data_IF_725921923820
#
_entry.id   IF_725921923820
#
_cell.length_a   1.000
_cell.length_b   1.000
_cell.length_c   1.000
_cell.angle_alpha   90.00
_cell.angle_beta   90.00
_cell.angle_gamma   90.00
#
_symmetry.space_group_name_H-M   'P 1'
#
loop_
_entity.id
_entity.type
_entity.pdbx_description
1 polymer ?
#
# COMPACT_ATOMS: atom_id res chain seq x y z
N UNK A 1 -12.99 25.52 -8.26
CA UNK A 1 -13.44 25.31 -7.09
C UNK A 1 -12.91 25.23 -5.87
N UNK A 2 -11.94 24.78 -5.98
CA UNK A 2 -11.21 24.07 -4.64
C UNK A 2 -10.50 25.68 -4.56
N UNK A 3 -9.50 26.56 -4.80
CA UNK A 3 -9.11 27.74 -5.26
C UNK A 3 -9.97 28.80 -4.60
N UNK A 4 -11.10 29.06 -5.21
CA UNK A 4 -12.25 29.64 -4.67
C UNK A 4 -12.48 29.62 -3.03
N UNK A 5 -12.72 28.19 -2.98
CA UNK A 5 -12.94 27.76 -1.76
C UNK A 5 -12.57 28.06 -0.41
N UNK A 6 -11.19 28.36 -0.90
CA UNK A 6 -9.43 28.38 -0.33
C UNK A 6 -9.46 29.62 0.11
N UNK A 7 -9.76 30.78 -1.11
CA UNK A 7 -9.68 32.38 -1.03
C UNK A 7 -10.73 33.11 0.05
N UNK A 8 -12.01 32.08 0.25
CA UNK A 8 -13.10 32.47 0.42
C UNK A 8 -13.04 32.46 2.30
N UNK A 9 -12.37 32.00 2.87
CA UNK A 9 -12.05 31.27 4.17
C UNK A 9 -13.78 30.79 4.49
N UNK A 10 -14.63 30.33 3.50
CA UNK A 10 -15.47 29.05 3.97
C UNK A 10 -14.77 27.69 4.55
N UNK A 11 -13.88 27.45 3.99
CA UNK A 11 -13.47 26.10 4.06
C UNK A 11 -13.29 25.75 5.43
N UNK A 12 -12.90 27.22 6.65
CA UNK A 12 -12.46 27.44 7.76
C UNK A 12 -13.99 27.91 8.79
N UNK A 13 -14.80 28.48 8.40
CA UNK A 13 -16.29 28.18 8.57
C UNK A 13 -16.69 26.99 8.63
N UNK A 14 -16.40 26.36 7.78
CA UNK A 14 -17.67 24.96 7.76
C UNK A 14 -16.77 23.79 8.97
N UNK A 15 -15.73 24.06 8.91
CA UNK A 15 -14.42 23.74 9.53
C UNK A 15 -14.65 23.81 11.16
N UNK A 16 -15.09 24.88 11.55
CA UNK A 16 -15.35 25.69 13.07
C UNK A 16 -16.65 25.15 12.89
N UNK A 17 -17.70 24.65 12.78
CA UNK A 17 -18.82 24.44 12.58
C UNK A 17 -19.13 22.68 13.25
N UNK A 18 -18.30 22.28 12.63
CA UNK A 18 -18.48 20.76 13.53
C UNK A 18 -17.66 20.67 15.12
N UNK A 19 -18.56 19.84 15.61
CA UNK A 19 -18.08 19.53 16.71
C UNK A 19 -16.94 18.81 16.89
N UNK A 20 -16.28 18.94 18.41
CA UNK A 20 -15.06 18.56 18.53
C UNK A 20 -14.98 17.21 18.62
N UNK A 21 -15.82 16.59 19.12
CA UNK A 21 -15.75 15.19 19.22
C UNK A 21 -15.81 14.61 17.78
N UNK A 22 -16.80 15.41 16.77
CA UNK A 22 -16.98 14.88 15.32
C UNK A 22 -15.35 14.83 14.96
N UNK A 23 -15.16 15.68 15.08
CA UNK A 23 -13.36 16.40 14.21
C UNK A 23 -12.57 14.85 14.57
N UNK A 24 -12.47 14.96 16.18
CA UNK A 24 -11.77 13.20 16.64
C UNK A 24 -12.30 12.03 15.74
N UNK A 25 -13.87 11.97 15.90
CA UNK A 25 -13.70 10.20 15.37
C UNK A 25 -13.62 10.22 13.98
N UNK A 26 -13.60 11.82 13.03
CA UNK A 26 -13.27 11.17 11.56
C UNK A 26 -11.92 10.99 11.31
N UNK A 27 -10.90 11.65 11.97
CA UNK A 27 -9.42 11.41 12.02
C UNK A 27 -9.56 10.36 12.28
N UNK A 28 -10.10 9.94 13.65
CA UNK A 28 -10.09 7.77 13.72
C UNK A 28 -10.34 7.17 12.42
N UNK A 29 -11.04 7.25 12.24
CA UNK A 29 -11.94 6.77 11.20
C UNK A 29 -11.10 6.75 10.00
N UNK A 30 -10.82 7.94 9.58
CA UNK A 30 -10.10 7.60 8.29
C UNK A 30 -8.41 6.97 8.69
N UNK A 31 -8.07 7.03 9.81
CA UNK A 31 -6.61 6.29 10.23
C UNK A 31 -6.74 5.10 10.19
N UNK A 32 -7.84 4.30 10.72
CA UNK A 32 -8.41 2.88 10.66
C UNK A 32 -8.64 2.56 9.23
N UNK A 33 -8.80 3.06 8.22
CA UNK A 33 -9.51 3.14 6.72
C UNK A 33 -8.17 2.77 6.11
N UNK A 34 -7.11 3.87 6.51
CA UNK A 34 -5.97 4.04 5.63
C UNK A 34 -4.85 2.78 6.06
N UNK A 35 -5.42 2.16 7.43
CA UNK A 35 -4.60 0.95 7.82
C UNK A 35 -4.81 -0.62 7.32
N UNK A 36 -6.35 -0.15 7.39
CA UNK A 36 -6.79 -1.55 6.51
C UNK A 36 -6.82 -1.59 5.45
N UNK A 37 -6.23 -0.40 4.60
CA UNK A 37 -6.10 -0.69 2.80
C UNK A 37 -4.69 -0.78 3.25
N UNK A 38 -3.86 -0.92 3.94
CA UNK A 38 -2.48 -1.04 3.78
C UNK A 38 -2.05 -2.47 3.97
N UNK A 39 -3.09 -3.01 5.38
CA UNK A 39 -3.21 -4.69 5.49
C UNK A 39 -3.61 -5.38 4.36
N UNK A 40 -4.77 -4.52 3.47
CA UNK A 40 -5.05 -5.68 2.36
C UNK A 40 -3.97 -5.11 1.07
N UNK A 41 -3.39 -4.34 0.89
CA UNK A 41 -1.85 -4.42 -0.04
C UNK A 41 -1.36 -5.25 0.78
N UNK A 42 -0.21 -5.19 1.83
CA UNK A 42 0.14 -6.00 2.05
C UNK A 42 -0.55 -7.69 2.01
N UNK A 43 -1.17 -7.82 1.63
CA UNK A 43 -1.64 -8.98 1.63
C UNK A 43 -1.99 -10.10 3.07
N UNK A 44 -1.92 -9.37 4.12
CA UNK A 44 -2.23 -9.93 5.26
C UNK A 44 -3.96 -9.85 5.59
N UNK A 45 -4.68 -9.04 5.15
CA UNK A 45 -6.07 -9.25 5.09
C UNK A 45 -6.31 -9.64 3.62
N UNK A 46 -7.27 -10.64 2.97
CA UNK A 46 -7.17 -11.11 2.02
C UNK A 46 -9.18 -11.07 1.61
N UNK A 47 -9.40 -11.48 0.42
CA UNK A 47 -10.85 -11.51 0.27
C UNK A 47 -11.25 -13.02 0.76
N UNK A 48 -12.48 -13.43 1.26
CA UNK A 48 -12.44 -14.44 1.16
C UNK A 48 -13.95 -14.71 0.74
N UNK A 49 -14.28 -16.09 1.04
CA UNK A 49 -15.51 -16.60 0.02
C UNK A 49 -17.22 -15.57 1.23
N UNK A 50 -16.90 -15.06 2.14
CA UNK A 50 -17.90 -14.64 2.77
C UNK A 50 -17.36 -12.70 2.57
N UNK A 51 -16.23 -12.75 3.50
CA UNK A 51 -16.06 -11.71 3.44
C UNK A 51 -14.31 -10.69 3.63
N UNK A 52 -13.98 -10.74 4.38
CA UNK A 52 -12.42 -11.06 4.67
C UNK A 52 -12.13 -12.18 5.26
N UNK A 53 -10.48 -12.75 5.64
CA UNK A 53 -9.86 -13.53 6.18
C UNK A 53 -8.23 -13.17 6.18
N UNK A 54 -7.52 -13.66 7.08
CA UNK A 54 -6.37 -13.88 7.48
C UNK A 54 -5.56 -14.79 6.12
N UNK A 55 -4.39 -14.27 5.62
CA UNK A 55 -3.72 -14.63 5.03
C UNK A 55 -3.36 -16.37 5.32
N UNK A 56 -3.79 -17.06 4.12
CA UNK A 56 -3.34 -18.43 3.92
C UNK A 56 -2.91 -18.37 2.43
N UNK A 57 -1.48 -19.37 1.75
CA UNK A 57 -1.44 -19.61 0.91
C UNK A 57 -2.35 -20.26 0.26
N UNK A 58 -2.84 -21.16 0.56
CA UNK A 58 -4.05 -21.79 0.21
C UNK A 58 -4.94 -21.34 -0.30
N UNK A 59 -5.81 -20.00 0.55
CA UNK A 59 -6.69 -19.45 0.37
C UNK A 59 -6.57 -18.41 -0.21
N UNK A 60 -5.02 -18.13 -0.61
CA UNK A 60 -5.02 -16.67 -1.48
C UNK A 60 -4.94 -17.42 -2.78
N UNK A 61 -4.03 -18.42 -3.64
CA UNK A 61 -4.49 -19.20 -4.41
C UNK A 61 -5.93 -19.54 -4.70
N UNK A 62 -6.66 -19.97 -4.27
CA UNK A 62 -7.91 -20.19 -4.18
C UNK A 62 -8.63 -19.26 -4.71
N UNK A 63 -8.89 -18.04 -3.76
CA UNK A 63 -9.71 -16.49 -4.17
C UNK A 63 -9.00 -16.27 -5.47
N UNK A 64 -8.13 -16.12 -6.01
CA UNK A 64 -7.20 -15.18 -7.03
C UNK A 64 -7.18 -16.29 -8.37
N UNK A 65 -7.40 -17.76 -8.00
CA UNK A 65 -6.60 -18.70 -9.26
C UNK A 65 -5.48 -18.62 -9.66
N UNK A 66 -4.52 -18.48 -8.95
CA UNK A 66 -2.97 -18.90 -9.34
C UNK A 66 -2.36 -19.91 -8.01
N UNK A 67 -1.66 -20.27 -8.81
CA UNK A 67 -0.36 -20.88 -7.81
C UNK A 67 0.75 -20.32 -7.11
N UNK A 68 0.43 -19.31 -5.88
CA UNK A 68 1.89 -18.79 -5.42
C UNK A 68 1.94 -19.61 -4.36
N UNK A 69 3.65 -19.37 -4.37
CA UNK A 69 4.35 -20.19 -3.06
C UNK A 69 4.52 -19.37 -2.22
N UNK A 70 5.10 -20.02 -1.17
CA UNK A 70 5.30 -18.85 0.49
C UNK A 70 6.24 -17.90 0.17
N UNK A 71 6.81 -18.52 -1.01
CA UNK A 71 8.34 -17.35 -1.12
C UNK A 71 7.57 -16.45 -2.22
N UNK A 72 7.16 -16.62 -2.74
CA UNK A 72 6.26 -15.61 -3.25
C UNK A 72 5.53 -14.57 -2.94
N UNK A 73 4.10 -14.67 -2.16
CA UNK A 73 3.32 -13.99 -1.11
C UNK A 73 3.55 -14.03 0.07
N UNK A 74 3.97 -15.14 0.71
CA UNK A 74 4.04 -15.44 1.92
C UNK A 74 5.24 -14.44 2.84
N UNK A 75 6.72 -14.23 2.17
CA UNK A 75 7.62 -13.64 2.51
C UNK A 75 6.90 -12.00 3.05
N UNK A 76 6.20 -11.66 1.96
CA UNK A 76 6.27 -10.24 1.81
C UNK A 76 4.69 -10.06 2.66
N UNK A 77 4.30 -10.90 3.08
CA UNK A 77 3.33 -10.91 4.77
C UNK A 77 3.90 -10.57 5.58
N UNK A 78 5.12 -11.58 5.52
CA UNK A 78 5.91 -11.54 7.02
C UNK A 78 6.90 -10.32 7.21
N UNK A 79 7.35 -10.33 6.08
CA UNK A 79 8.36 -9.00 6.11
C UNK A 79 7.05 -7.63 6.10
N UNK A 80 5.47 -7.18 6.14
CA UNK A 80 4.89 -6.27 6.18
C UNK A 80 4.48 -6.52 7.86
N UNK A 81 4.23 -7.91 8.37
CA UNK A 81 4.31 -7.89 10.02
C UNK A 81 5.30 -7.39 10.59
N UNK A 82 6.69 -7.56 10.16
CA UNK A 82 7.91 -7.43 10.56
C UNK A 82 8.10 -5.98 10.68
N UNK A 83 7.84 -5.08 9.77
CA UNK A 83 7.73 -3.66 9.49
C UNK A 83 7.21 -3.03 10.19
N UNK A 84 5.73 -3.47 10.53
CA UNK A 84 4.55 -3.23 11.36
C UNK A 84 5.60 -2.85 12.97
N UNK A 85 5.78 -3.99 13.42
CA UNK A 85 6.38 -4.15 14.50
C UNK A 85 7.50 -3.51 15.17
N UNK A 86 8.37 -3.47 14.00
CA UNK A 86 9.73 -2.60 13.78
C UNK A 86 9.16 -0.87 14.38
N UNK A 87 8.13 -0.90 13.29
CA UNK A 87 7.24 0.68 13.23
C UNK A 87 6.89 0.85 14.52
N UNK A 88 6.37 -0.36 14.99
CA UNK A 88 5.33 0.42 16.36
C UNK A 88 6.37 0.44 17.77
N UNK A 89 7.90 -0.08 17.31
CA UNK A 89 8.49 -0.04 18.54
C UNK A 89 9.04 1.03 18.36
N UNK A 90 9.49 1.90 17.13
CA UNK A 90 9.72 3.07 16.92
C UNK A 90 9.06 4.57 17.39
N UNK A 91 7.98 4.08 17.21
CA UNK A 91 6.93 4.87 17.59
C UNK A 91 6.61 5.33 19.13
N UNK A 92 6.86 4.52 20.25
CA UNK A 92 6.90 4.11 21.34
C UNK A 92 8.10 4.69 21.92
N UNK A 93 9.35 4.73 21.23
CA UNK A 93 10.22 5.05 21.67
C UNK A 93 10.45 7.01 21.30
N UNK A 94 9.42 7.23 20.69
CA UNK A 94 9.28 8.84 20.59
C UNK A 94 10.78 9.22 19.72
N UNK A 95 11.14 8.87 18.60
CA UNK A 95 12.23 8.66 17.73
C UNK A 95 11.88 9.90 16.79
N UNK A 96 12.58 11.19 16.47
CA UNK A 96 12.09 12.07 15.59
C UNK A 96 11.59 11.39 13.64
N UNK A 97 10.83 11.14 13.49
CA UNK A 97 10.64 10.89 11.72
C UNK A 97 10.90 8.99 12.05
N UNK A 98 10.30 8.88 13.21
CA UNK A 98 10.13 7.17 13.58
C UNK A 98 9.07 6.39 12.24
N UNK A 99 8.75 6.65 11.76
CA UNK A 99 7.38 6.18 10.07
C UNK A 99 8.81 6.63 8.95
N UNK A 100 9.57 7.24 8.75
CA UNK A 100 10.40 7.27 8.21
C UNK A 100 11.38 6.27 7.76
N UNK A 101 12.18 5.97 9.26
CA UNK A 101 13.15 4.67 9.75
C UNK A 101 12.36 3.68 9.36
N UNK A 102 10.83 3.48 10.09
CA UNK A 102 10.31 2.58 9.93
C UNK A 102 10.40 1.81 8.42
N UNK A 103 10.22 2.35 7.42
CA UNK A 103 9.75 2.17 6.01
C UNK A 103 10.93 2.11 5.27
N UNK A 104 12.41 3.28 5.96
CA UNK A 104 13.90 2.56 5.60
C UNK A 104 14.16 0.98 6.22
N UNK A 105 13.65 0.89 7.05
CA UNK A 105 14.09 -0.60 7.51
C UNK A 105 13.71 -1.57 6.68
N UNK A 106 12.35 -1.64 6.86
CA UNK A 106 11.55 -2.46 6.65
C UNK A 106 12.11 -2.79 4.42
N UNK A 107 12.26 -1.40 4.02
CA UNK A 107 12.75 -1.80 2.72
C UNK A 107 14.13 -2.21 2.54
N UNK A 108 15.43 -1.97 3.39
CA UNK A 108 16.11 -2.61 3.15
C UNK A 108 16.36 -4.40 3.83
N UNK A 109 15.28 -4.42 4.87
CA UNK A 109 14.95 -5.92 5.18
C UNK A 109 14.62 -6.48 3.42
N UNK A 110 13.71 -5.92 3.14
CA UNK A 110 12.94 -6.77 1.76
C UNK A 110 14.10 -6.70 0.52
N UNK A 111 15.54 -6.21 0.60
CA UNK A 111 16.47 -6.14 -0.21
C UNK A 111 17.16 -7.18 0.24
N UNK A 112 17.67 -7.35 1.37
CA UNK A 112 18.13 -8.52 1.83
C UNK A 112 17.62 -9.87 1.86
N UNK A 113 16.24 -9.78 1.77
CA UNK A 113 15.10 -10.77 1.32
C UNK A 113 15.44 -11.77 0.36
N UNK A 114 15.58 -10.17 -0.76
CA UNK A 114 15.61 -11.04 -1.85
C UNK A 114 17.08 -11.05 -2.75
N UNK A 115 18.26 -10.91 -2.17
CA UNK A 115 19.58 -11.27 -2.14
C UNK A 115 19.49 -12.71 -1.74
N UNK A 116 18.83 -13.32 -0.42
CA UNK A 116 18.67 -14.26 -0.21
C UNK A 116 18.33 -15.53 -0.81
N UNK A 117 17.44 -14.72 -1.92
CA UNK A 117 16.45 -15.64 -2.98
C UNK A 117 15.31 -16.08 -1.85
N UNK A 118 14.91 -15.91 -0.98
CA UNK A 118 14.30 -15.96 0.00
C UNK A 118 12.64 -14.91 -0.58
N UNK A 119 12.57 -14.19 -0.94
CA UNK A 119 11.69 -13.28 -2.04
C UNK A 119 11.93 -13.18 -3.67
N UNK A 120 11.08 -13.96 -4.48
CA UNK A 120 11.03 -14.46 -5.82
C UNK A 120 10.14 -13.37 -6.42
N UNK A 121 10.58 -12.44 -7.28
CA UNK A 121 9.71 -11.01 -7.63
C UNK A 121 8.93 -12.07 -8.53
N UNK A 122 7.62 -12.14 -8.32
CA UNK A 122 6.73 -12.14 -9.30
C UNK A 122 5.54 -11.61 -10.03
N UNK A 123 6.01 -10.90 -11.36
CA UNK A 123 5.55 -9.69 -11.88
C UNK A 123 3.24 -9.87 -12.55
N UNK A 124 3.83 -11.81 -12.56
CA UNK A 124 2.36 -11.78 -12.61
C UNK A 124 1.13 -11.82 -11.52
N UNK A 125 1.64 -11.68 -10.20
CA UNK A 125 1.29 -12.12 -9.29
C UNK A 125 1.10 -9.91 -8.73
N UNK A 126 1.75 -8.83 -9.62
CA UNK A 126 2.08 -7.76 -9.43
C UNK A 126 3.25 -7.58 -7.82
N UNK A 127 3.91 -8.63 -7.54
CA UNK A 127 5.28 -8.22 -6.85
C UNK A 127 6.24 -8.08 -7.49
N UNK A 128 7.19 -6.90 -7.76
CA UNK A 128 7.94 -7.00 -8.33
C UNK A 128 9.65 -6.37 -7.52
N UNK A 129 10.50 -6.39 -7.93
CA UNK A 129 11.78 -6.26 -7.74
C UNK A 129 11.70 -5.41 -6.88
N UNK A 130 12.17 -5.72 -5.76
CA UNK A 130 12.34 -3.97 -4.37
C UNK A 130 13.78 -3.56 -5.29
N UNK A 131 14.68 -3.61 -5.63
CA UNK A 131 15.38 -3.29 -6.57
C UNK A 131 15.33 -2.48 -7.55
N UNK A 132 15.64 -0.80 -7.44
CA UNK A 132 15.17 -0.30 -8.70
C UNK A 132 16.36 -0.39 -9.69
N UNK A 133 15.36 -0.43 -10.74
CA UNK A 133 16.23 -1.05 -12.28
C UNK A 133 16.39 0.66 -12.82
N UNK A 134 17.80 0.54 -12.87
CA UNK A 134 18.41 1.62 -13.20
C UNK A 134 18.95 1.62 -14.99
N UNK A 135 18.46 -0.02 -15.05
CA UNK A 135 19.41 -0.11 -16.50
C UNK A 135 18.60 0.51 -17.83
N UNK A 136 17.15 0.68 -17.52
CA UNK A 136 16.67 2.15 -18.90
C UNK A 136 17.15 3.49 -18.63
N UNK A 137 17.45 3.86 -17.87
CA UNK A 137 17.98 5.03 -17.38
C UNK A 137 16.77 5.91 -16.39
N UNK A 138 16.80 7.50 -16.01
CA UNK A 138 15.69 7.41 -15.59
C UNK A 138 14.57 8.25 -16.65
N UNK A 139 13.77 7.16 -16.91
CA UNK A 139 12.26 6.92 -17.64
C UNK A 139 11.52 8.43 -17.01
N UNK A 140 11.09 9.31 -17.18
CA UNK A 140 10.36 10.35 -17.09
C UNK A 140 8.84 9.76 -17.73
N UNK A 141 8.46 9.64 -16.65
CA UNK A 141 7.07 9.30 -17.66
C UNK A 141 6.36 10.48 -18.31
N UNK A 142 6.32 9.29 -19.73
CA UNK A 142 5.57 10.55 -20.58
C UNK A 142 4.17 10.49 -20.36
N UNK A 143 3.71 11.35 -19.62
CA UNK A 143 1.77 11.29 -20.20
C UNK A 143 1.21 10.88 -21.47
N UNK A 144 1.86 10.18 -22.00
CA UNK A 144 1.49 10.34 -23.66
C UNK A 144 0.63 8.72 -23.88
N UNK A 145 1.46 7.98 -22.58
CA UNK A 145 1.20 6.26 -23.35
C UNK A 145 -0.63 6.11 -22.22
N UNK A 146 -0.49 6.80 -21.83
CA UNK A 146 -1.98 6.84 -20.49
C UNK A 146 -3.32 7.06 -21.96
N UNK A 147 -3.32 7.78 -22.61
CA UNK A 147 -4.42 8.34 -23.55
C UNK A 147 -4.51 7.18 -25.00
N UNK A 148 -3.40 6.42 -24.91
CA UNK A 148 -3.84 5.77 -25.91
C UNK A 148 -4.00 4.42 -25.82
N UNK A 149 -4.15 4.11 -24.79
CA UNK A 149 -5.28 2.85 -23.83
C UNK A 149 -6.41 2.88 -24.13
N UNK A 150 -7.03 4.05 -24.04
CA UNK A 150 -8.58 4.21 -23.89
C UNK A 150 -9.12 3.67 -25.07
N UNK A 151 -8.84 4.23 -26.42
CA UNK A 151 -9.13 4.62 -27.92
C UNK A 151 -9.07 3.04 -28.07
N UNK A 152 -8.36 2.15 -27.54
CA UNK A 152 -8.49 0.49 -28.09
C UNK A 152 -9.22 -0.06 -27.59
N UNK A 153 -9.84 -0.22 -26.84
CA UNK A 153 -11.45 -0.41 -25.84
C UNK A 153 -12.73 -0.44 -26.47
N UNK A 154 -12.84 0.47 -26.96
CA UNK A 154 -13.77 0.74 -27.66
C UNK A 154 -14.19 0.27 -29.26
N UNK A 155 -13.19 -0.83 -29.81
CA UNK A 155 -13.49 -1.08 -30.82
C UNK A 155 -13.37 -2.10 -31.22
N UNK A 156 -13.87 -3.53 -30.44
CA UNK A 156 -13.91 -4.55 -30.72
C UNK A 156 -15.50 -4.85 -30.87
N UNK A 157 -16.46 -5.42 -31.54
CA UNK A 157 -17.75 -5.60 -31.66
C UNK A 157 -17.70 -6.73 -31.05
#
# INVERSE_FOLDING_TARGET
>A
VFILLSATNVREAIFNAIPQNLKTAVSVGIGLFIAFIGLQNAKIVIGGSTLLQLFSVDKYNEVNGVSASFNDVGITVLLAIIGIIITGILVVKNIKGNILWGILITWLLGIICQFTGLYVPNADLGFYSLLPDFSNGLSIPICHQSSANWTSAESSP
#
